data_IF_749231847557
#
_entry.id   IF_749231847557
#
_cell.length_a   1.000
_cell.length_b   1.000
_cell.length_c   1.000
_cell.angle_alpha   90.00
_cell.angle_beta   90.00
_cell.angle_gamma   90.00
#
_symmetry.space_group_name_H-M   'P 1'
#
loop_
_entity.id
_entity.type
_entity.pdbx_description
1 polymer ?
#
# COMPACT_ATOMS: atom_id res chain seq x y z
N UNK A 1 -1.15 -17.23 4.43
CA UNK A 1 -1.33 -17.83 5.53
C UNK A 1 -2.02 -19.29 6.20
N UNK A 2 -2.43 -19.20 6.34
CA UNK A 2 -2.75 -20.91 7.25
C UNK A 2 -3.51 -21.50 6.19
N UNK A 3 -4.47 -20.70 5.61
CA UNK A 3 -5.40 -21.34 4.58
C UNK A 3 -4.70 -21.70 2.98
N UNK A 4 -3.54 -21.26 3.26
CA UNK A 4 -2.55 -21.18 1.61
C UNK A 4 -3.30 -20.02 1.04
N UNK A 5 -3.98 -18.69 1.33
CA UNK A 5 -4.12 -17.81 0.69
C UNK A 5 -2.71 -17.01 1.14
N UNK A 6 -2.69 -15.58 -0.03
CA UNK A 6 -1.62 -15.06 0.27
C UNK A 6 -2.65 -13.30 0.21
N UNK A 7 -1.72 -12.44 1.25
CA UNK A 7 -2.36 -11.02 0.69
C UNK A 7 -1.24 -10.30 0.52
N UNK A 8 -1.28 -9.21 -0.21
CA UNK A 8 -0.15 -8.31 -0.58
C UNK A 8 -0.98 -7.02 -0.92
N UNK A 9 -0.12 -5.70 0.36
CA UNK A 9 -0.70 -4.71 0.90
C UNK A 9 0.00 -4.10 1.42
N UNK A 10 -0.13 -2.74 1.75
CA UNK A 10 0.55 -2.17 3.42
C UNK A 10 -0.38 -2.26 4.22
N UNK A 11 0.06 -2.52 5.35
CA UNK A 11 -0.17 -2.15 6.89
C UNK A 11 -0.94 -1.05 7.29
N UNK A 12 -2.27 -0.99 7.04
CA UNK A 12 -2.51 0.70 7.25
C UNK A 12 -3.36 0.85 9.15
N UNK A 13 -3.37 -0.42 9.82
CA UNK A 13 -3.39 -0.57 10.88
C UNK A 13 -3.30 -1.97 11.87
N UNK A 14 -2.51 -1.57 12.92
CA UNK A 14 -2.13 -3.00 13.65
C UNK A 14 -3.11 -2.98 15.29
N UNK A 15 -3.99 -3.33 15.12
CA UNK A 15 -4.59 -3.27 16.52
C UNK A 15 -5.28 -4.58 16.83
N UNK A 16 -5.51 -4.77 18.19
CA UNK A 16 -6.30 -6.15 18.84
C UNK A 16 -6.23 -7.00 18.25
N UNK A 17 -4.78 -7.93 17.52
CA UNK A 17 -4.80 -9.03 16.99
C UNK A 17 -5.19 -8.85 15.51
N UNK A 18 -5.90 -7.53 15.17
CA UNK A 18 -6.06 -7.94 13.72
C UNK A 18 -5.16 -6.33 13.15
N UNK A 19 -5.38 -7.12 11.63
CA UNK A 19 -4.25 -6.19 10.90
C UNK A 19 -4.74 -5.97 9.62
N UNK A 20 -5.12 -4.80 9.11
CA UNK A 20 -5.31 -4.22 8.21
C UNK A 20 -4.51 -4.03 6.99
N UNK A 21 -4.57 -4.91 5.57
CA UNK A 21 -3.77 -4.93 4.66
C UNK A 21 -4.60 -3.95 3.75
N UNK A 22 -4.10 -2.69 3.31
CA UNK A 22 -4.96 -2.21 1.82
C UNK A 22 -3.64 -2.44 0.61
N UNK A 23 -4.71 -2.87 -0.53
CA UNK A 23 -3.37 -2.73 -2.16
C UNK A 23 -3.49 -1.87 -2.11
N UNK A 24 -3.34 -1.85 -3.74
CA UNK A 24 -3.00 -0.78 -4.91
C UNK A 24 -4.22 -0.52 -5.46
N UNK A 25 -5.63 -1.17 -5.42
CA UNK A 25 -6.61 -0.95 -5.33
C UNK A 25 -7.41 -0.26 -4.17
N UNK A 26 -6.77 0.19 -3.45
CA UNK A 26 -7.35 0.48 -1.93
C UNK A 26 -8.31 -0.67 -1.57
N UNK A 27 -8.57 -1.93 -1.77
CA UNK A 27 -9.42 -2.43 -1.20
C UNK A 27 -8.90 -3.16 0.28
N UNK A 28 -9.25 -2.92 1.02
CA UNK A 28 -8.69 -3.62 2.86
C UNK A 28 -9.36 -4.97 3.03
N UNK A 29 -8.12 -5.57 3.63
CA UNK A 29 -8.30 -6.71 3.86
C UNK A 29 -8.52 -6.71 5.19
N UNK A 30 -9.05 -7.51 7.05
CA UNK A 30 -8.97 -7.54 7.76
C UNK A 30 -8.30 -8.88 7.84
N UNK A 31 -7.57 -9.30 8.74
CA UNK A 31 -6.29 -10.39 8.99
C UNK A 31 -6.42 -10.62 10.33
N UNK A 32 -6.86 -11.82 10.66
CA UNK A 32 -6.52 -11.85 12.46
C UNK A 32 -5.22 -12.64 12.13
N UNK A 33 -3.84 -11.66 13.20
CA UNK A 33 -3.03 -12.39 13.47
C UNK A 33 -2.71 -13.87 13.48
N UNK A 34 -3.71 -14.23 14.30
CA UNK A 34 -3.36 -15.99 14.80
C UNK A 34 -3.61 -16.60 13.23
N UNK A 35 -4.04 -16.51 12.22
CA UNK A 35 -4.24 -17.04 10.88
C UNK A 35 -3.01 -16.65 9.87
N UNK A 36 -2.03 -15.91 10.27
CA UNK A 36 -0.65 -15.68 9.49
C UNK A 36 0.29 -16.76 9.74
N UNK A 37 0.38 -17.30 9.03
CA UNK A 37 1.80 -18.48 8.93
C UNK A 37 2.98 -17.94 8.16
N UNK A 38 3.20 -16.81 8.26
CA UNK A 38 4.19 -16.13 7.50
C UNK A 38 4.15 -14.34 6.76
N UNK A 39 4.57 -14.16 7.86
CA UNK A 39 4.97 -12.41 7.26
C UNK A 39 6.23 -12.35 6.54
N UNK A 40 6.16 -11.31 5.25
CA UNK A 40 7.53 -11.15 4.73
C UNK A 40 8.14 -9.56 4.34
N UNK A 41 8.65 -9.24 4.10
CA UNK A 41 8.64 -7.78 3.36
C UNK A 41 9.05 -7.69 2.52
N UNK A 42 8.12 -7.24 1.30
CA UNK A 42 8.68 -7.50 -0.12
C UNK A 42 9.51 -6.39 -0.54
N UNK A 43 10.59 -6.86 -1.35
CA UNK A 43 11.61 -5.57 -1.41
C UNK A 43 11.42 -4.87 -2.87
N UNK A 44 10.24 -4.96 -3.75
CA UNK A 44 9.53 -4.96 -4.76
C UNK A 44 8.06 -4.12 -4.23
N UNK A 45 8.17 -2.66 -4.94
CA UNK A 45 7.25 -1.40 -4.60
C UNK A 45 6.12 -1.91 -4.83
N UNK A 46 5.10 -1.87 -4.57
CA UNK A 46 3.88 -1.81 -5.61
C UNK A 46 3.00 -0.88 -6.35
N UNK A 47 3.78 0.18 -6.01
CA UNK A 47 3.87 1.42 -7.11
C UNK A 47 4.02 0.95 -8.44
N UNK A 48 3.17 0.71 -9.72
CA UNK A 48 3.35 0.37 -11.13
C UNK A 48 4.81 1.22 -11.68
N UNK A 49 5.23 0.30 -11.97
CA UNK A 49 6.86 0.65 -12.45
C UNK A 49 6.38 1.71 -13.82
N UNK A 50 7.06 2.67 -14.06
CA UNK A 50 7.12 3.68 -14.81
C UNK A 50 5.66 4.58 -14.65
N UNK A 51 5.16 4.40 -13.33
CA UNK A 51 3.57 5.63 -13.32
C UNK A 51 4.20 7.11 -13.74
N UNK A 52 5.71 7.25 -13.36
CA UNK A 52 6.02 8.86 -13.25
C UNK A 52 6.50 9.35 -15.11
N UNK A 53 6.58 8.24 -16.03
CA UNK A 53 6.82 8.39 -16.75
C UNK A 53 5.83 9.15 -17.74
N UNK A 54 4.29 8.80 -17.52
CA UNK A 54 3.21 9.48 -18.29
C UNK A 54 3.18 10.99 -17.44
N UNK A 55 4.08 12.06 -16.94
CA UNK A 55 3.76 13.13 -16.64
C UNK A 55 4.62 14.08 -17.52
N UNK A 56 4.16 15.03 -18.23
CA UNK A 56 5.09 15.90 -18.25
C UNK A 56 5.51 17.18 -17.39
N UNK A 57 7.09 17.74 -17.44
CA UNK A 57 7.63 18.46 -16.63
C UNK A 57 6.54 19.44 -15.88
N UNK A 58 5.24 19.87 -16.46
CA UNK A 58 4.17 20.84 -16.06
C UNK A 58 3.71 20.08 -14.72
N UNK A 59 3.21 19.10 -15.05
CA UNK A 59 2.31 18.14 -14.47
C UNK A 59 2.76 17.28 -13.39
N UNK A 60 3.96 17.50 -13.35
CA UNK A 60 4.87 16.95 -12.27
C UNK A 60 5.15 18.28 -11.46
N UNK A 61 5.12 19.19 -12.24
CA UNK A 61 5.15 20.50 -10.94
C UNK A 61 4.02 20.85 -10.02
N UNK A 62 2.48 20.62 -10.94
CA UNK A 62 1.72 21.15 -10.55
C UNK A 62 1.42 19.76 -9.24
N UNK A 63 1.60 18.70 -9.50
CA UNK A 63 1.56 17.63 -8.92
C UNK A 63 2.00 17.85 -7.58
N UNK A 64 3.53 18.09 -7.60
CA UNK A 64 4.26 18.59 -6.17
C UNK A 64 3.17 20.03 -5.24
N UNK A 65 2.80 21.11 -6.15
CA UNK A 65 2.21 21.79 -5.25
C UNK A 65 0.92 21.50 -4.97
N UNK A 66 0.56 20.49 -5.41
CA UNK A 66 -0.89 20.13 -4.54
C UNK A 66 -0.37 18.86 -3.27
N UNK A 67 0.74 18.36 -3.71
CA UNK A 67 1.32 17.57 -2.42
C UNK A 67 1.92 18.45 -1.50
N UNK A 68 2.06 19.66 -1.63
CA UNK A 68 2.59 20.64 -0.99
C UNK A 68 1.43 21.28 0.07
N UNK A 69 0.47 21.74 -0.87
CA UNK A 69 -0.81 22.34 -0.03
C UNK A 69 -1.70 21.79 0.38
N UNK A 70 -1.17 20.15 0.33
CA UNK A 70 -1.86 19.17 1.64
C UNK A 70 -1.19 18.97 2.84
N UNK A 71 -0.04 19.44 2.61
CA UNK A 71 0.79 19.45 4.20
C UNK A 71 0.08 20.41 5.10
N UNK A 72 -0.74 20.19 6.02
CA UNK A 72 -0.94 20.31 7.47
C UNK A 72 -0.03 20.56 8.35
#
# INVERSE_FOLDING_TARGET
MKDKTAHLGFVTREEGGVIDIRNIAGIVTQIKEDMIAKRDHQPQSMMPAGLAKTLTVTEFNDLISYLVSMKE
#
